data_IF_872064262262
#
_entry.id   IF_872064262262
#
_cell.length_a   1.000
_cell.length_b   1.000
_cell.length_c   1.000
_cell.angle_alpha   90.00
_cell.angle_beta   90.00
_cell.angle_gamma   90.00
#
_symmetry.space_group_name_H-M   'P 1'
#
loop_
_entity.id
_entity.type
_entity.pdbx_description
1 polymer ?
#
# COMPACT_ATOMS: atom_id res chain seq x y z
N UNK A 1 3.48 -42.10 -22.49
CA UNK A 1 2.28 -42.58 -22.82
C UNK A 1 2.04 -43.88 -22.44
N UNK A 2 2.92 -44.85 -22.31
CA UNK A 2 2.46 -45.99 -21.98
C UNK A 2 2.34 -45.82 -20.24
N UNK A 3 2.88 -45.54 -19.77
CA UNK A 3 3.20 -44.93 -18.02
C UNK A 3 1.34 -44.94 -17.17
N UNK A 4 0.57 -44.05 -18.19
CA UNK A 4 -0.88 -43.63 -17.46
C UNK A 4 -1.87 -44.53 -17.41
N UNK A 5 -1.46 -45.92 -18.35
CA UNK A 5 -2.56 -46.72 -18.26
C UNK A 5 -1.99 -47.60 -16.94
N UNK A 6 -0.61 -47.67 -16.76
CA UNK A 6 -0.49 -48.26 -15.07
C UNK A 6 -0.91 -47.80 -13.65
N UNK A 7 -1.19 -47.00 -13.42
CA UNK A 7 -2.18 -46.62 -12.15
C UNK A 7 -3.00 -46.67 -12.23
N UNK A 8 -4.39 -47.27 -13.16
CA UNK A 8 -5.31 -47.81 -12.96
C UNK A 8 -5.57 -49.38 -11.92
N UNK A 9 -3.98 -49.91 -11.80
CA UNK A 9 -4.40 -51.28 -11.68
C UNK A 9 -3.28 -51.48 -10.33
N UNK A 10 -3.03 -50.46 -9.92
CA UNK A 10 -2.50 -50.59 -8.54
C UNK A 10 -3.51 -50.53 -7.14
N UNK A 11 -3.67 -51.68 -6.80
CA UNK A 11 -4.43 -51.62 -5.24
C UNK A 11 -3.71 -51.84 -4.32
N UNK A 12 -3.42 -50.82 -2.97
CA UNK A 12 -3.05 -50.62 -1.91
C UNK A 12 -1.60 -50.85 -1.75
N UNK A 13 -1.34 -50.10 -0.99
CA UNK A 13 0.50 -49.67 -0.27
C UNK A 13 1.06 -49.32 -1.39
N UNK A 14 1.17 -49.87 -2.47
CA UNK A 14 2.02 -49.58 -4.01
C UNK A 14 2.23 -47.77 -4.35
N UNK A 15 0.93 -47.32 -4.74
CA UNK A 15 0.54 -46.36 -5.02
C UNK A 15 0.62 -45.29 -4.00
N UNK A 16 1.21 -45.46 -2.71
CA UNK A 16 1.74 -44.24 -1.98
C UNK A 16 3.11 -43.84 -1.80
N UNK A 17 3.63 -45.64 -1.98
CA UNK A 17 5.55 -45.48 -2.23
C UNK A 17 6.03 -45.30 -3.69
N UNK A 18 4.81 -45.08 -4.61
CA UNK A 18 5.06 -44.81 -5.51
C UNK A 18 4.90 -43.35 -6.05
N UNK A 19 3.78 -42.53 -5.39
CA UNK A 19 3.87 -41.53 -5.39
C UNK A 19 4.69 -40.73 -4.24
N UNK A 20 5.01 -40.96 -3.29
CA UNK A 20 6.54 -40.44 -2.30
C UNK A 20 7.91 -40.73 -3.27
N UNK A 21 7.86 -41.60 -4.03
CA UNK A 21 9.15 -41.64 -5.06
C UNK A 21 9.05 -40.48 -6.31
N UNK A 22 8.19 -40.60 -6.48
CA UNK A 22 7.61 -39.82 -7.86
C UNK A 22 7.49 -38.45 -7.51
N UNK A 23 7.11 -38.21 -6.25
CA UNK A 23 7.38 -36.47 -5.36
C UNK A 23 8.68 -36.45 -4.94
N UNK A 24 9.34 -37.24 -4.45
CA UNK A 24 11.00 -36.56 -3.58
C UNK A 24 12.06 -36.99 -4.97
N UNK A 25 11.87 -37.52 -5.85
CA UNK A 25 12.87 -37.93 -7.35
C UNK A 25 13.16 -36.43 -7.90
N UNK A 26 12.46 -35.47 -8.14
CA UNK A 26 12.57 -34.13 -9.27
C UNK A 26 13.55 -33.19 -9.47
N UNK A 27 14.24 -33.06 -10.15
CA UNK A 27 15.27 -32.15 -10.25
C UNK A 27 14.99 -31.11 -10.76
N UNK A 28 15.75 -30.09 -10.73
CA UNK A 28 15.29 -28.48 -11.61
C UNK A 28 15.92 -28.92 -13.41
N UNK A 29 14.20 -28.48 -13.80
CA UNK A 29 15.24 -28.55 -15.25
C UNK A 29 13.98 -29.33 -16.01
N UNK A 30 12.70 -30.17 -16.04
CA UNK A 30 11.88 -30.67 -16.88
C UNK A 30 10.92 -29.99 -16.72
N UNK A 31 10.07 -30.20 -18.13
CA UNK A 31 8.68 -29.14 -18.84
C UNK A 31 7.63 -28.58 -17.75
N UNK A 32 7.53 -27.66 -17.47
CA UNK A 32 6.63 -26.84 -16.71
C UNK A 32 4.99 -27.45 -17.25
N UNK A 33 4.81 -27.70 -18.08
CA UNK A 33 3.64 -27.83 -18.26
C UNK A 33 3.02 -29.33 -17.95
N UNK A 34 4.35 -29.78 -18.44
CA UNK A 34 3.98 -31.84 -17.99
C UNK A 34 3.45 -31.51 -16.66
N UNK A 35 4.75 -30.84 -15.49
CA UNK A 35 4.66 -30.80 -14.17
C UNK A 35 3.37 -30.43 -13.90
N UNK A 36 2.24 -29.41 -14.55
CA UNK A 36 1.18 -28.88 -13.90
C UNK A 36 -0.24 -29.55 -14.32
N UNK A 37 0.05 -30.67 -15.38
CA UNK A 37 -1.25 -31.37 -15.39
C UNK A 37 -1.32 -32.71 -14.95
N UNK A 38 0.18 -32.85 -14.48
CA UNK A 38 0.70 -34.58 -13.69
C UNK A 38 0.01 -34.21 -12.09
N UNK A 39 0.46 -32.50 -11.73
CA UNK A 39 -0.15 -32.31 -10.45
C UNK A 39 -1.43 -32.27 -10.13
N UNK A 40 -2.63 -31.91 -11.48
CA UNK A 40 -3.75 -31.69 -11.42
C UNK A 40 -4.12 -33.30 -11.07
N UNK A 41 -3.94 -34.10 -12.10
CA UNK A 41 -4.25 -35.46 -11.36
C UNK A 41 -3.86 -36.24 -11.13
N UNK A 42 -2.73 -35.88 -10.24
CA UNK A 42 -2.43 -36.74 -8.82
C UNK A 42 -3.12 -35.97 -7.76
N UNK A 43 -3.63 -34.82 -7.84
CA UNK A 43 -4.37 -34.23 -6.54
C UNK A 43 -5.96 -34.50 -6.92
N UNK A 44 -6.72 -34.49 -7.98
CA UNK A 44 -7.68 -35.84 -8.17
C UNK A 44 -7.93 -36.93 -7.86
N UNK A 45 -6.50 -37.32 -8.08
CA UNK A 45 -6.50 -38.88 -7.63
C UNK A 45 -6.52 -39.05 -6.14
N UNK A 46 -5.79 -38.34 -5.27
CA UNK A 46 -5.84 -38.19 -4.01
C UNK A 46 -7.11 -38.25 -3.03
N UNK A 47 -7.95 -36.79 -3.91
CA UNK A 47 -9.59 -36.90 -3.44
C UNK A 47 -10.54 -37.74 -3.34
N UNK A 48 -10.26 -38.86 -4.87
CA UNK A 48 -10.68 -39.77 -5.34
C UNK A 48 -10.35 -41.42 -4.00
N UNK A 49 -9.46 -41.23 -3.67
CA UNK A 49 -8.57 -41.99 -2.52
C UNK A 49 -9.04 -41.93 -1.03
N UNK A 50 -9.30 -40.53 -0.68
CA UNK A 50 -9.69 -39.95 0.34
C UNK A 50 -10.85 -40.10 0.50
N UNK A 51 -11.86 -40.19 -0.22
CA UNK A 51 -13.09 -40.72 -0.36
C UNK A 51 -13.55 -42.09 -0.17
N UNK A 52 -12.59 -42.78 -0.95
CA UNK A 52 -12.50 -44.43 -0.85
C UNK A 52 -11.92 -44.81 0.57
N UNK A 53 -10.99 -44.33 1.27
CA UNK A 53 -10.75 -44.60 2.43
C UNK A 53 -11.48 -44.56 3.91
N UNK A 54 -12.31 -43.15 3.43
CA UNK A 54 -13.58 -43.04 4.03
C UNK A 54 -14.48 -43.72 4.54
N UNK A 55 -14.85 -44.51 3.31
CA UNK A 55 -15.83 -45.26 2.99
C UNK A 55 -15.38 -47.07 3.44
N UNK A 56 -14.05 -47.01 4.05
CA UNK A 56 -13.73 -48.66 4.25
C UNK A 56 -13.87 -48.20 5.68
N UNK A 57 -13.89 -47.36 6.71
CA UNK A 57 -14.18 -47.39 8.17
C UNK A 57 -13.48 -48.23 8.81
N UNK A 58 -11.82 -48.17 9.26
CA UNK A 58 -10.87 -48.88 9.53
C UNK A 58 -10.31 -48.30 10.29
N UNK A 59 -9.94 -48.16 11.74
CA UNK A 59 -9.19 -47.52 12.78
C UNK A 59 -7.83 -46.97 12.40
N UNK A 60 -7.17 -47.72 11.46
CA UNK A 60 -5.97 -46.89 10.48
C UNK A 60 -6.29 -45.85 9.26
N UNK A 61 -7.11 -45.98 8.89
CA UNK A 61 -7.62 -44.69 8.02
C UNK A 61 -7.30 -43.50 8.58
N UNK A 62 -7.38 -42.94 9.92
CA UNK A 62 -7.52 -41.45 9.99
C UNK A 62 -5.64 -40.60 9.87
N UNK A 63 -5.33 -42.12 11.24
CA UNK A 63 -3.62 -41.68 10.80
C UNK A 63 -2.94 -41.96 9.21
N UNK A 64 -3.17 -42.72 8.49
CA UNK A 64 -3.10 -42.21 7.23
C UNK A 64 -3.54 -41.10 6.26
N UNK A 65 -4.54 -40.32 6.96
CA UNK A 65 -4.98 -39.45 6.05
C UNK A 65 -4.21 -38.19 6.84
N UNK A 66 -3.83 -38.71 8.26
CA UNK A 66 -3.32 -37.32 8.67
C UNK A 66 -1.43 -37.38 8.19
N UNK A 67 -0.95 -38.62 7.87
CA UNK A 67 0.62 -38.83 7.67
C UNK A 67 0.24 -38.13 5.86
N UNK A 68 -0.88 -38.06 5.27
CA UNK A 68 -0.87 -38.05 3.82
C UNK A 68 -1.07 -36.11 3.97
N UNK A 69 -2.07 -35.80 4.71
CA UNK A 69 -2.23 -34.12 4.79
C UNK A 69 -1.15 -33.78 5.44
N UNK A 70 -0.08 -34.07 6.26
CA UNK A 70 1.12 -33.59 7.21
C UNK A 70 2.27 -33.67 5.74
N UNK A 71 2.60 -34.69 5.18
CA UNK A 71 3.74 -34.97 4.12
C UNK A 71 3.06 -34.05 2.83
N UNK A 72 1.55 -33.36 2.69
CA UNK A 72 1.55 -32.21 1.08
C UNK A 72 1.27 -31.07 2.28
N UNK A 73 1.49 -30.70 3.14
CA UNK A 73 1.47 -29.37 3.93
C UNK A 73 3.17 -29.02 4.17
N UNK A 74 3.86 -29.76 4.39
CA UNK A 74 5.26 -30.05 4.45
C UNK A 74 5.94 -29.41 3.06
N UNK A 75 5.42 -30.14 1.81
CA UNK A 75 6.04 -30.19 0.61
C UNK A 75 5.51 -28.59 -0.13
N UNK A 76 4.31 -28.22 0.45
CA UNK A 76 3.84 -26.69 0.13
C UNK A 76 4.49 -25.65 1.14
N UNK A 77 4.81 -26.24 2.11
CA UNK A 77 5.96 -25.20 2.60
C UNK A 77 7.26 -25.18 2.22
N UNK A 78 7.66 -26.21 1.82
CA UNK A 78 8.98 -26.08 0.95
C UNK A 78 9.16 -25.79 -0.26
N UNK A 79 7.70 -25.86 -1.15
CA UNK A 79 7.73 -24.56 -2.33
C UNK A 79 7.24 -23.14 -1.57
N UNK A 80 7.02 -22.97 -0.81
CA UNK A 80 6.18 -21.44 -0.34
C UNK A 80 7.54 -20.81 -0.61
N UNK A 81 8.64 -20.60 -0.30
CA UNK A 81 9.92 -20.12 -0.42
C UNK A 81 10.24 -19.69 -2.09
N UNK A 82 9.51 -20.39 -2.85
CA UNK A 82 9.65 -20.14 -4.57
C UNK A 82 8.40 -19.94 -5.47
N UNK A 83 7.65 -19.76 -4.90
CA UNK A 83 5.71 -19.70 -5.51
C UNK A 83 5.60 -18.51 -5.07
N UNK A 84 6.22 -16.97 -4.96
CA UNK A 84 5.52 -16.04 -5.33
C UNK A 84 5.06 -15.12 -6.67
N UNK A 85 4.75 -16.35 -7.42
CA UNK A 85 3.17 -15.79 -8.21
C UNK A 85 2.81 -17.10 -8.97
N UNK A 86 1.17 -17.04 -8.39
CA UNK A 86 0.09 -17.20 -9.26
C UNK A 86 -1.37 -18.07 -8.67
N UNK A 87 -2.50 -17.14 -9.53
CA UNK A 87 -3.46 -17.07 -9.07
C UNK A 87 -4.69 -18.39 -9.73
N UNK A 88 -4.10 -19.34 -10.41
CA UNK A 88 -4.82 -20.29 -11.08
C UNK A 88 -4.78 -21.41 -9.89
N UNK A 89 -4.36 -21.51 -8.89
CA UNK A 89 -3.91 -22.68 -7.75
C UNK A 89 -5.17 -22.60 -6.80
N UNK A 90 -5.53 -21.23 -6.64
CA UNK A 90 -6.95 -21.05 -5.22
C UNK A 90 -7.98 -21.36 -5.80
N UNK A 91 -8.45 -21.42 -7.18
CA UNK A 91 -9.83 -21.51 -7.51
C UNK A 91 -10.26 -23.25 -7.50
N UNK A 92 -9.02 -23.86 -7.18
CA UNK A 92 -8.90 -25.47 -7.51
C UNK A 92 -8.88 -25.87 -5.94
N UNK A 93 -8.26 -25.47 -4.99
CA UNK A 93 -7.88 -25.92 -3.64
C UNK A 93 -9.34 -25.65 -3.31
N UNK A 94 -9.99 -24.17 -3.51
CA UNK A 94 -11.47 -24.10 -2.78
C UNK A 94 -12.71 -25.02 -3.28
N UNK A 95 -12.57 -25.29 -4.40
CA UNK A 95 -13.70 -26.55 -4.98
C UNK A 95 -13.43 -27.62 -3.99
N UNK A 96 -11.85 -28.27 -4.07
CA UNK A 96 -11.61 -29.71 -3.58
C UNK A 96 -11.99 -29.56 -1.59
N UNK A 97 -11.72 -28.10 -1.46
CA UNK A 97 -11.93 -28.23 0.17
C UNK A 97 -13.11 -28.34 0.59
N UNK A 98 -14.72 -27.45 -0.18
CA UNK A 98 -15.52 -27.11 0.14
C UNK A 98 -16.46 -28.77 -0.16
N UNK A 99 -15.81 -29.61 -0.56
CA UNK A 99 -16.13 -31.09 -0.15
C UNK A 99 -15.06 -31.97 0.55
N UNK A 100 -14.62 -31.55 1.27
CA UNK A 100 -13.96 -32.07 2.54
C UNK A 100 -14.37 -31.47 3.80
N UNK A 101 -15.11 -32.19 5.09
CA UNK A 101 -15.27 -31.72 6.26
C UNK A 101 -14.13 -30.94 6.85
N UNK A 102 -13.64 -30.15 6.64
CA UNK A 102 -12.20 -29.71 6.68
C UNK A 102 -12.04 -29.20 8.70
N UNK A 103 -11.50 -29.59 9.58
CA UNK A 103 -10.91 -29.49 10.97
C UNK A 103 -10.57 -27.94 10.77
N UNK A 104 -11.37 -27.12 12.09
CA UNK A 104 -11.67 -25.99 12.40
C UNK A 104 -9.48 -25.26 12.62
N UNK A 105 -8.59 -26.09 12.67
CA UNK A 105 -7.24 -25.47 12.87
C UNK A 105 -6.60 -25.35 11.21
N UNK A 106 -7.20 -26.14 10.18
CA UNK A 106 -6.73 -26.17 9.15
C UNK A 106 -7.72 -24.86 8.46
N UNK A 107 -8.72 -24.36 8.62
CA UNK A 107 -9.13 -23.02 7.70
C UNK A 107 -8.25 -21.99 8.75
N UNK A 108 -8.07 -22.12 10.12
CA UNK A 108 -7.56 -20.88 10.66
C UNK A 108 -6.07 -20.84 10.60
N UNK A 109 -5.28 -21.75 10.24
CA UNK A 109 -4.00 -22.09 10.02
C UNK A 109 -4.32 -21.20 7.78
N UNK A 110 -5.49 -21.92 7.22
CA UNK A 110 -5.31 -21.18 5.97
C UNK A 110 -5.41 -20.31 6.20
N UNK A 111 -6.70 -19.40 6.53
CA UNK A 111 -7.21 -17.54 7.03
C UNK A 111 -5.82 -16.91 7.35
N UNK A 112 -5.13 -17.37 8.23
CA UNK A 112 -3.52 -16.83 8.31
C UNK A 112 -2.52 -17.12 7.36
N UNK A 113 -2.51 -17.69 6.33
CA UNK A 113 -2.07 -17.86 5.10
C UNK A 113 -2.27 -16.82 3.89
N UNK A 114 -3.82 -16.50 3.72
CA UNK A 114 -4.34 -15.76 2.82
C UNK A 114 -4.29 -14.36 3.75
N UNK A 115 -4.21 -14.03 4.65
CA UNK A 115 -3.57 -12.80 5.62
C UNK A 115 -2.57 -12.32 5.23
N UNK A 116 -1.58 -13.24 4.82
CA UNK A 116 -0.01 -12.71 4.55
C UNK A 116 0.31 -12.16 2.80
N UNK A 117 -0.59 -12.23 1.75
CA UNK A 117 -0.13 -11.46 0.82
C UNK A 117 -0.31 -10.12 0.72
N UNK A 118 0.75 -9.53 0.61
CA UNK A 118 0.92 -7.70 0.73
C UNK A 118 -0.02 -7.31 -0.56
N UNK A 119 -0.54 -6.48 -0.10
CA UNK A 119 -2.01 -6.38 -1.70
C UNK A 119 -0.79 -4.77 -1.89
N UNK A 120 0.40 -5.07 -2.58
CA UNK A 120 1.24 -3.96 -2.68
C UNK A 120 0.42 -3.33 -4.27
N UNK A 121 0.71 -2.06 -4.30
CA UNK A 121 0.04 -1.34 -5.45
C UNK A 121 0.08 -1.75 -6.62
N UNK A 122 0.83 -3.05 -6.89
CA UNK A 122 0.99 -3.53 -8.55
C UNK A 122 0.29 -4.45 -8.57
N UNK A 123 -0.17 -5.09 -7.22
CA UNK A 123 -1.24 -6.33 -7.45
C UNK A 123 -2.79 -5.57 -7.30
N UNK A 124 -2.99 -4.27 -6.93
CA UNK A 124 -3.99 -3.71 -6.67
C UNK A 124 -4.08 -3.15 -8.57
N UNK A 125 -3.28 -2.68 -8.84
CA UNK A 125 -3.35 -2.07 -10.38
C UNK A 125 -3.98 -3.18 -11.26
N UNK A 126 -3.35 -4.27 -10.98
CA UNK A 126 -3.56 -5.44 -11.66
C UNK A 126 -4.94 -5.95 -11.41
N UNK A 127 -5.35 -6.12 -10.14
CA UNK A 127 -6.82 -6.03 -9.99
C UNK A 127 -7.70 -5.46 -10.23
N UNK A 128 -7.37 -3.91 -10.43
CA UNK A 128 -8.33 -2.78 -10.76
C UNK A 128 -8.81 -3.13 -12.25
N UNK A 129 -7.11 -3.60 -12.94
CA UNK A 129 -7.51 -3.45 -14.48
C UNK A 129 -8.39 -4.36 -15.02
N UNK A 130 -8.33 -5.28 -13.55
CA UNK A 130 -9.08 -7.06 -14.18
C UNK A 130 -10.59 -6.84 -13.83
N UNK A 131 -10.41 -6.16 -12.39
CA UNK A 131 -12.00 -6.37 -11.98
C UNK A 131 -13.06 -5.25 -12.03
N UNK A 132 -12.11 -3.36 -12.35
CA UNK A 132 -13.16 -2.74 -12.99
C UNK A 132 -12.96 -1.94 -14.33
N UNK A 133 -14.28 -2.23 -14.79
CA UNK A 133 -14.64 -1.70 -16.28
C UNK A 133 -14.52 -0.06 -16.70
N UNK A 134 -14.37 0.69 -15.82
CA UNK A 134 -13.88 2.14 -15.73
C UNK A 134 -12.87 2.43 -15.55
N UNK A 135 -11.79 1.62 -14.60
CA UNK A 135 -10.32 2.36 -14.11
C UNK A 135 -10.21 1.18 -15.94
N UNK A 136 -10.07 0.06 -16.17
CA UNK A 136 -9.51 -0.46 -17.49
C UNK A 136 -10.14 0.84 -18.59
N UNK A 137 -11.06 1.80 -18.45
CA UNK A 137 -11.43 2.02 -19.77
C UNK A 137 -10.44 3.67 -19.68
N UNK A 138 -10.28 3.65 -18.44
CA UNK A 138 -9.67 5.41 -18.03
C UNK A 138 -7.98 4.85 -18.66
N UNK A 139 -7.64 3.67 -17.99
CA UNK A 139 -6.34 3.44 -18.43
C UNK A 139 -5.83 2.93 -19.48
N UNK A 140 -6.50 2.38 -20.40
CA UNK A 140 -6.75 2.19 -21.91
C UNK A 140 -6.84 3.44 -22.60
N UNK A 141 -7.07 4.92 -22.38
CA UNK A 141 -7.28 6.07 -23.39
C UNK A 141 -5.89 6.23 -23.69
N UNK A 142 -6.19 6.53 -24.98
CA UNK A 142 -4.28 6.96 -25.80
C UNK A 142 -3.63 8.29 -25.05
N UNK A 143 -4.61 9.13 -24.77
CA UNK A 143 -4.25 10.32 -23.73
C UNK A 143 -3.23 9.86 -22.80
N UNK A 144 -3.42 8.59 -22.17
CA UNK A 144 -2.37 8.24 -20.61
C UNK A 144 -1.46 7.17 -21.23
N UNK A 145 -1.53 6.51 -22.15
CA UNK A 145 -1.07 5.14 -22.51
C UNK A 145 0.36 5.91 -23.45
N UNK A 146 0.58 7.05 -23.64
CA UNK A 146 1.51 7.94 -24.48
C UNK A 146 2.59 8.18 -22.95
N UNK A 147 2.49 8.15 -21.67
CA UNK A 147 2.94 8.56 -20.48
C UNK A 147 3.91 7.34 -20.35
N UNK A 148 4.57 8.17 -19.00
CA UNK A 148 5.58 6.60 -18.75
C UNK A 148 4.76 5.83 -17.36
N UNK A 149 4.99 4.73 -17.62
CA UNK A 149 4.24 3.82 -16.81
C UNK A 149 3.81 4.44 -14.98
N UNK A 150 4.78 4.86 -14.60
CA UNK A 150 4.83 5.37 -13.14
C UNK A 150 3.36 6.48 -13.46
N UNK A 151 3.82 7.43 -13.84
CA UNK A 151 2.46 8.49 -14.24
C UNK A 151 1.27 7.85 -14.84
N UNK A 152 1.62 6.94 -16.01
CA UNK A 152 -0.21 6.80 -15.92
C UNK A 152 -0.82 6.03 -15.07
N UNK A 153 -0.46 5.45 -14.18
CA UNK A 153 -0.72 4.48 -13.22
C UNK A 153 -1.43 5.96 -12.68
N UNK A 154 -0.41 6.45 -12.07
CA UNK A 154 -0.84 7.78 -11.02
C UNK A 154 -1.88 8.83 -11.25
N UNK A 155 -2.18 9.06 -13.09
CA UNK A 155 -2.88 9.63 -13.58
C UNK A 155 -4.16 8.72 -13.64
N UNK A 156 -4.31 7.47 -14.28
CA UNK A 156 -5.44 7.14 -14.22
C UNK A 156 -5.83 6.58 -12.92
N UNK A 157 -5.71 6.21 -11.56
CA UNK A 157 -6.34 6.59 -10.29
C UNK A 157 -6.88 7.69 -9.88
N UNK A 158 -6.17 9.08 -10.04
CA UNK A 158 -6.74 10.18 -9.83
C UNK A 158 -8.29 10.37 -11.24
N UNK A 159 -7.81 10.15 -12.52
CA UNK A 159 -8.91 10.39 -12.51
C UNK A 159 -10.18 9.72 -13.01
N UNK A 160 -10.16 8.43 -11.94
CA UNK A 160 -10.73 7.23 -11.88
C UNK A 160 -11.77 7.67 -10.66
N UNK A 161 -11.21 8.18 -9.54
CA UNK A 161 -11.27 8.49 -8.34
C UNK A 161 -12.47 9.92 -8.76
N UNK A 162 -12.07 11.00 -9.65
CA UNK A 162 -12.29 12.22 -9.89
C UNK A 162 -13.58 11.25 -10.37
N UNK A 163 -13.70 11.04 -11.50
CA UNK A 163 -14.70 10.26 -11.76
C UNK A 163 -15.75 9.45 -10.94
N UNK A 164 -15.55 8.70 -10.00
CA UNK A 164 -16.48 8.07 -9.13
C UNK A 164 -17.17 9.26 -7.67
N UNK A 165 -16.67 10.14 -7.32
CA UNK A 165 -17.14 11.29 -6.92
C UNK A 165 -17.65 12.54 -7.60
N UNK A 166 -17.81 12.38 -8.49
CA UNK A 166 -18.52 13.78 -9.31
C UNK A 166 -19.26 13.16 -10.01
N UNK A 167 -19.26 12.06 -10.74
CA UNK A 167 -20.25 11.34 -11.66
C UNK A 167 -20.67 10.09 -11.62
N UNK A 168 -19.95 9.56 -10.40
CA UNK A 168 -20.37 8.10 -9.96
C UNK A 168 -19.89 6.57 -11.06
N UNK A 169 -20.02 5.28 -11.61
CA UNK A 169 -19.74 4.65 -12.07
C UNK A 169 -19.78 4.40 -13.31
N UNK A 170 -20.79 4.99 -13.86
CA UNK A 170 -21.36 5.02 -15.55
C UNK A 170 -20.57 6.58 -16.33
N UNK A 171 -19.64 7.50 -15.77
CA UNK A 171 -19.25 8.56 -16.70
C UNK A 171 -19.52 8.03 -18.27
N UNK A 172 -19.79 9.41 -18.69
CA UNK A 172 -19.87 9.36 -20.63
C UNK A 172 -18.31 9.61 -20.24
N UNK A 173 -18.22 9.11 -22.06
CA UNK A 173 -16.90 9.80 -22.56
C UNK A 173 -16.15 10.96 -22.32
N UNK A 174 -17.27 11.99 -22.55
CA UNK A 174 -17.25 13.09 -22.62
C UNK A 174 -16.83 13.66 -21.05
N UNK A 175 -17.23 13.24 -19.96
CA UNK A 175 -16.66 13.56 -18.41
C UNK A 175 -15.68 12.72 -18.12
N UNK A 176 -14.84 11.71 -18.90
CA UNK A 176 -13.40 11.25 -18.76
C UNK A 176 -12.82 12.24 -19.35
N UNK A 177 -12.87 12.31 -20.27
CA UNK A 177 -11.78 13.41 -20.68
C UNK A 177 -12.03 14.67 -20.63
N UNK A 178 -12.88 14.96 -20.08
CA UNK A 178 -13.31 16.24 -18.92
C UNK A 178 -12.23 16.30 -17.68
N UNK A 179 -12.58 15.18 -17.27
CA UNK A 179 -12.15 14.70 -15.79
C UNK A 179 -10.12 14.34 -16.08
N UNK A 180 -10.16 14.17 -16.97
CA UNK A 180 -8.02 14.06 -18.01
C UNK A 180 -7.77 15.19 -17.78
N UNK A 181 -8.30 16.01 -18.49
CA UNK A 181 -7.99 17.63 -18.87
C UNK A 181 -7.73 18.32 -17.40
N UNK A 182 -8.69 18.04 -16.86
CA UNK A 182 -8.70 18.55 -15.49
C UNK A 182 -7.67 18.30 -14.47
N UNK A 183 -7.36 16.89 -14.51
CA UNK A 183 -6.29 16.67 -13.66
C UNK A 183 -4.87 17.23 -13.95
N UNK A 184 -4.92 16.84 -15.85
CA UNK A 184 -3.84 17.60 -16.27
C UNK A 184 -3.94 19.24 -15.96
N UNK A 185 -4.06 19.98 -16.29
CA UNK A 185 -3.85 20.94 -15.96
C UNK A 185 -3.96 21.51 -15.12
N UNK A 186 -4.41 20.90 -13.66
CA UNK A 186 -4.04 20.76 -12.09
C UNK A 186 -2.74 20.38 -11.87
N UNK A 187 -2.20 19.42 -12.30
CA UNK A 187 -0.91 19.13 -11.84
C UNK A 187 0.26 20.04 -12.99
N UNK A 188 -0.40 20.35 -13.98
CA UNK A 188 0.72 21.56 -14.64
C UNK A 188 0.91 22.75 -13.86
N UNK A 189 -0.71 23.11 -12.94
CA UNK A 189 0.08 24.30 -11.93
C UNK A 189 0.56 23.97 -10.85
N UNK A 190 0.63 22.71 -10.15
CA UNK A 190 1.85 22.32 -9.24
C UNK A 190 3.13 22.01 -10.13
N UNK A 191 3.14 21.90 -10.86
CA UNK A 191 5.01 20.78 -11.38
C UNK A 191 6.26 22.23 -11.09
N UNK A 192 5.68 23.42 -11.29
CA UNK A 192 7.09 24.57 -11.09
C UNK A 192 7.04 25.19 -9.71
N UNK A 193 5.84 24.88 -8.61
CA UNK A 193 5.59 25.35 -7.31
C UNK A 193 6.91 24.82 -6.23
N UNK A 194 8.00 25.76 -5.78
CA UNK A 194 8.97 25.32 -5.18
C UNK A 194 8.50 24.78 -3.89
N UNK A 195 8.57 23.37 -3.58
CA UNK A 195 8.66 22.65 -2.41
C UNK A 195 9.76 23.19 -1.35
N UNK A 196 11.04 22.36 -1.51
CA UNK A 196 12.16 23.29 -0.87
C UNK A 196 12.92 23.59 -1.40
N UNK A 197 13.44 24.54 -1.37
CA UNK A 197 14.44 26.05 -1.85
C UNK A 197 15.32 27.03 -1.00
N UNK A 198 15.92 27.78 -0.95
CA UNK A 198 16.71 28.88 -1.01
C UNK A 198 15.72 30.10 0.33
N UNK A 199 14.76 30.31 -0.21
CA UNK A 199 13.75 31.16 0.16
C UNK A 199 12.72 30.40 1.19
N UNK A 200 12.84 29.25 1.45
CA UNK A 200 12.38 28.60 2.49
C UNK A 200 12.54 28.30 4.12
N UNK A 201 11.47 28.59 4.90
CA UNK A 201 11.92 28.25 6.24
C UNK A 201 11.24 26.48 6.31
N UNK A 202 12.45 25.44 6.86
CA UNK A 202 12.16 24.12 7.25
C UNK A 202 12.01 23.87 8.60
N UNK A 203 10.51 23.33 9.12
CA UNK A 203 10.46 23.04 10.04
C UNK A 203 10.02 21.21 9.83
N UNK A 204 11.20 20.52 10.15
CA UNK A 204 11.42 19.02 10.26
C UNK A 204 10.76 18.31 11.41
N UNK A 205 10.11 17.18 11.49
CA UNK A 205 10.26 16.66 13.00
C UNK A 205 9.86 15.13 13.08
N UNK A 206 10.29 14.13 13.84
CA UNK A 206 10.04 12.73 13.62
C UNK A 206 9.73 12.12 14.59
N UNK A 207 9.09 10.81 14.55
CA UNK A 207 8.60 10.47 15.43
C UNK A 207 9.93 9.48 16.41
N UNK A 208 10.08 9.07 17.38
CA UNK A 208 10.74 8.96 18.09
C UNK A 208 12.22 7.64 17.90
N UNK A 209 11.32 6.77 17.40
CA UNK A 209 11.52 5.34 16.76
C UNK A 209 13.29 5.81 15.72
N UNK A 210 14.31 5.07 16.26
CA UNK A 210 15.56 5.32 15.47
C UNK A 210 15.27 5.21 13.69
N UNK A 211 14.15 4.36 13.23
CA UNK A 211 14.42 4.30 11.78
C UNK A 211 14.22 5.68 11.43
N UNK A 212 13.60 6.54 11.64
CA UNK A 212 12.89 8.25 11.73
C UNK A 212 14.12 9.00 11.77
N UNK A 213 14.72 10.14 10.60
CA UNK A 213 15.56 10.73 11.00
C UNK A 213 15.67 11.73 10.51
N UNK A 214 15.54 13.01 11.20
CA UNK A 214 15.92 14.41 11.58
C UNK A 214 16.96 14.72 10.37
N UNK A 215 17.77 14.14 10.87
CA UNK A 215 19.40 14.28 10.14
C UNK A 215 19.21 14.27 8.36
N UNK A 216 18.56 13.16 8.19
CA UNK A 216 18.28 12.56 6.88
C UNK A 216 17.65 13.84 5.98
N UNK A 217 16.35 14.12 6.47
CA UNK A 217 15.42 15.17 6.02
C UNK A 217 16.21 16.59 6.09
N UNK A 218 16.95 17.01 6.88
CA UNK A 218 18.09 18.39 6.80
C UNK A 218 18.72 18.12 6.05
N UNK A 219 19.50 17.07 5.76
CA UNK A 219 20.61 16.88 4.22
C UNK A 219 19.86 17.05 3.41
N UNK A 220 18.77 16.54 2.96
CA UNK A 220 17.97 16.32 2.00
C UNK A 220 17.66 17.75 1.52
N UNK A 221 16.98 18.46 2.61
CA UNK A 221 16.40 19.92 2.47
C UNK A 221 17.60 21.00 2.26
N UNK A 222 18.92 20.64 2.96
CA UNK A 222 20.09 21.46 2.53
C UNK A 222 20.68 20.89 1.20
N UNK A 223 20.57 19.71 0.74
CA UNK A 223 21.33 19.53 -0.34
C UNK A 223 20.22 20.23 -1.74
N UNK A 224 18.71 20.71 -1.25
CA UNK A 224 17.91 21.12 -2.24
C UNK A 224 17.71 22.63 -1.91
N UNK A 225 19.01 23.40 -1.42
CA UNK A 225 19.09 24.49 -1.09
C UNK A 225 18.51 25.56 0.13
N UNK A 226 17.83 24.81 0.68
CA UNK A 226 17.28 25.40 2.20
C UNK A 226 18.49 25.75 3.43
N UNK A 227 18.72 27.29 3.37
CA UNK A 227 19.36 27.54 4.45
C UNK A 227 18.85 27.65 5.80
N UNK A 228 17.61 28.00 5.84
CA UNK A 228 16.86 28.45 7.28
C UNK A 228 16.48 27.19 7.58
N UNK A 229 16.33 26.45 8.61
CA UNK A 229 15.55 25.42 9.31
C UNK A 229 15.54 25.41 10.81
N UNK A 230 14.43 24.64 11.38
CA UNK A 230 14.52 24.96 12.62
C UNK A 230 15.47 24.15 12.84
N UNK A 231 15.26 23.92 14.09
CA UNK A 231 16.30 23.13 15.34
C UNK A 231 16.06 21.85 14.73
N UNK A 232 18.02 21.29 14.69
CA UNK A 232 18.29 20.09 14.13
C UNK A 232 17.65 18.86 14.93
N UNK A 233 16.86 19.03 16.39
CA UNK A 233 16.51 17.68 16.92
C UNK A 233 14.77 17.31 17.97
N UNK A 234 13.97 18.00 16.71
CA UNK A 234 12.83 18.19 16.96
C UNK A 234 12.22 16.83 17.00
N UNK A 235 12.55 16.06 17.72
CA UNK A 235 12.46 14.45 17.65
C UNK A 235 11.68 13.96 18.36
N UNK A 236 10.39 12.91 18.60
CA UNK A 236 9.75 12.37 19.93
C UNK A 236 8.86 13.26 20.45
N UNK A 237 8.30 12.81 21.66
CA UNK A 237 6.92 13.25 22.72
C UNK A 237 7.42 14.65 23.24
N UNK A 238 8.82 14.93 23.90
CA UNK A 238 9.17 16.07 24.13
C UNK A 238 9.63 17.00 23.30
N UNK A 239 9.65 17.32 21.99
CA UNK A 239 9.50 18.11 21.27
C UNK A 239 8.06 18.51 20.83
N UNK A 240 6.86 17.84 20.97
CA UNK A 240 5.65 18.36 20.73
C UNK A 240 5.47 19.53 20.52
N UNK A 241 5.43 20.73 22.32
CA UNK A 241 5.35 21.93 22.77
C UNK A 241 6.13 22.80 21.66
N UNK A 242 7.52 22.59 21.54
CA UNK A 242 8.21 23.48 20.47
C UNK A 242 8.05 23.24 19.06
N UNK A 243 7.68 22.14 18.28
CA UNK A 243 7.00 21.91 17.11
C UNK A 243 5.70 22.99 17.07
N UNK A 244 4.92 22.63 17.71
CA UNK A 244 3.48 23.65 17.79
C UNK A 244 3.76 25.54 17.86
N UNK A 245 4.92 26.07 18.72
CA UNK A 245 5.33 27.31 18.79
C UNK A 245 5.83 27.19 17.54
N UNK A 246 6.82 26.51 16.80
CA UNK A 246 7.10 27.39 15.40
C UNK A 246 6.36 27.24 14.42
N UNK A 247 5.17 26.11 14.30
CA UNK A 247 4.43 26.67 13.21
C UNK A 247 3.50 27.24 13.14
N UNK A 248 3.17 27.50 14.90
CA UNK A 248 2.08 29.26 14.88
C UNK A 248 3.22 30.34 15.09
N UNK A 249 4.24 30.65 15.01
CA UNK A 249 5.09 31.72 14.94
C UNK A 249 6.03 31.69 14.06
N UNK A 250 6.01 30.77 13.20
CA UNK A 250 6.48 31.10 11.86
C UNK A 250 6.06 31.63 10.39
N UNK A 251 6.76 32.49 9.87
CA UNK A 251 6.35 33.59 8.65
C UNK A 251 7.02 33.53 7.88
N UNK A 252 6.83 33.84 6.34
CA UNK A 252 6.56 33.79 5.31
C UNK A 252 6.97 32.02 4.68
N UNK A 253 7.41 31.66 3.24
CA UNK A 253 7.10 30.62 3.25
C UNK A 253 7.48 29.43 3.85
N UNK A 254 6.98 28.50 4.17
CA UNK A 254 7.46 27.54 5.18
C UNK A 254 6.72 26.28 4.39
N UNK A 255 8.11 25.30 4.86
CA UNK A 255 7.74 23.60 4.95
C UNK A 255 7.52 23.29 6.27
N UNK A 256 6.58 22.56 6.57
CA UNK A 256 6.51 21.56 7.65
C UNK A 256 6.37 19.94 7.27
N UNK A 257 7.29 18.95 7.42
CA UNK A 257 7.43 17.92 7.26
C UNK A 257 7.29 16.92 8.22
N UNK A 258 6.82 16.24 8.85
CA UNK A 258 6.75 15.27 9.44
C UNK A 258 6.97 13.59 8.86
N UNK A 259 7.79 13.18 9.10
CA UNK A 259 8.11 11.58 8.90
C UNK A 259 8.06 10.56 10.26
N UNK A 260 7.27 9.71 9.90
CA UNK A 260 6.83 8.61 11.52
C UNK A 260 5.36 8.35 11.37
N UNK A 261 4.97 7.28 12.50
CA UNK A 261 3.68 6.95 12.31
C UNK A 261 2.50 7.51 12.41
N UNK A 262 1.35 7.62 11.91
CA UNK A 262 0.39 8.53 11.93
C UNK A 262 -0.89 7.25 11.65
N UNK A 263 -1.70 8.45 12.29
CA UNK A 263 -3.48 7.39 12.04
C UNK A 263 -4.34 8.66 11.16
N UNK A 264 -5.82 8.19 11.20
CA UNK A 264 -6.62 9.22 10.39
C UNK A 264 -6.58 10.81 10.84
N UNK A 265 -6.45 10.58 12.11
CA UNK A 265 -6.68 11.84 13.38
C UNK A 265 -5.35 12.72 13.68
N UNK A 266 -4.32 11.37 14.21
CA UNK A 266 -3.35 12.08 14.77
C UNK A 266 -1.83 11.74 13.96
N UNK A 267 -0.69 12.26 14.20
CA UNK A 267 0.69 11.73 14.04
C UNK A 267 1.41 11.85 14.87
N UNK A 268 1.99 10.61 15.14
CA UNK A 268 2.19 10.05 16.44
C UNK A 268 4.14 10.39 16.74
N UNK A 269 4.42 11.04 17.60
CA UNK A 269 5.75 11.39 17.92
C UNK A 269 6.48 10.29 18.96
N UNK A 270 5.53 9.27 19.91
CA UNK A 270 6.62 8.37 20.67
C UNK A 270 5.41 6.55 20.27
N UNK A 271 6.01 5.74 21.00
CA UNK A 271 5.67 4.44 21.26
C UNK A 271 4.64 4.21 21.26
N UNK A 272 3.84 4.99 21.79
CA UNK A 272 1.93 4.73 22.21
C UNK A 272 1.37 6.04 20.90
N UNK A 273 1.54 6.69 20.17
CA UNK A 273 1.51 8.10 19.88
C UNK A 273 0.70 7.61 18.56
N UNK A 274 0.39 6.33 17.82
CA UNK A 274 -0.21 6.00 16.71
C UNK A 274 -1.07 4.98 16.70
N UNK A 275 -1.73 4.69 17.43
CA UNK A 275 -2.47 3.68 17.85
C UNK A 275 -3.55 3.84 17.86
N UNK A 276 -4.65 3.49 17.01
CA UNK A 276 -6.41 3.08 16.59
C UNK A 276 -6.93 4.46 16.00
N UNK A 277 -7.17 4.54 14.86
CA UNK A 277 -8.37 5.07 13.82
C UNK A 277 -9.08 5.64 14.66
N UNK A 278 -9.86 5.35 15.98
CA UNK A 278 -11.18 6.12 16.84
C UNK A 278 -10.61 6.65 17.63
N UNK A 279 -9.10 7.37 17.67
CA UNK A 279 -8.81 8.04 18.88
C UNK A 279 -9.43 9.86 18.80
N UNK A 280 -10.30 9.91 19.55
CA UNK A 280 -10.86 11.09 19.81
C UNK A 280 -10.43 11.98 20.81
N UNK A 281 -9.72 11.33 21.64
CA UNK A 281 -8.93 12.49 22.64
C UNK A 281 -7.14 12.78 22.38
N UNK A 282 -7.43 13.95 22.88
CA UNK A 282 -5.99 14.36 22.36
C UNK A 282 -4.97 13.76 23.60
N UNK A 283 -3.27 13.49 23.22
CA UNK A 283 -2.63 12.28 24.50
C UNK A 283 -1.35 13.33 24.00
N UNK A 284 -0.45 13.20 24.95
CA UNK A 284 0.91 14.25 25.01
C UNK A 284 1.86 13.39 24.03
N UNK A 285 1.58 11.92 23.11
CA UNK A 285 2.65 11.86 22.70
C UNK A 285 2.18 11.76 20.79
N UNK A 286 1.13 12.66 20.41
CA UNK A 286 1.00 12.63 19.43
C UNK A 286 0.89 14.39 19.28
N UNK A 287 0.29 14.70 18.18
CA UNK A 287 -0.60 15.43 17.36
C UNK A 287 -1.42 15.47 16.77
N UNK A 288 -2.73 16.24 17.08
CA UNK A 288 -3.99 15.80 16.45
C UNK A 288 -4.35 16.79 15.64
N UNK A 289 -4.73 16.30 14.63
CA UNK A 289 -5.64 17.54 13.01
C UNK A 289 -5.55 18.31 13.84
N UNK A 290 -6.76 18.63 14.98
CA UNK A 290 -6.75 20.21 15.82
C UNK A 290 -6.23 20.94 16.34
N UNK A 291 -4.70 20.40 16.99
CA UNK A 291 -3.76 21.22 17.41
C UNK A 291 -3.35 21.58 16.28
N UNK A 292 -2.48 20.86 15.21
CA UNK A 292 -1.85 21.73 13.87
C UNK A 292 -2.99 22.75 12.82
N UNK A 293 -4.50 22.56 13.07
CA UNK A 293 -5.51 23.78 12.67
C UNK A 293 -5.38 24.76 13.38
N UNK A 294 -5.25 24.70 14.84
CA UNK A 294 -5.08 25.98 16.05
C UNK A 294 -3.74 26.40 15.44
N UNK A 295 -3.18 25.74 15.86
CA UNK A 295 -1.63 26.27 15.24
C UNK A 295 -1.62 27.02 13.71
N UNK A 296 -2.14 26.91 13.07
CA UNK A 296 -1.93 27.30 11.82
C UNK A 296 -3.04 28.55 11.81
N UNK A 297 -4.05 28.32 12.34
CA UNK A 297 -5.02 28.99 12.67
C UNK A 297 -4.68 30.54 13.01
N UNK A 298 -3.57 30.22 14.03
CA UNK A 298 -3.18 31.41 14.68
C UNK A 298 -1.68 31.92 14.01
N UNK A 299 -1.31 31.16 12.83
CA UNK A 299 0.08 31.75 12.15
C UNK A 299 -0.51 32.24 11.00
N UNK A 300 -1.59 31.95 10.32
CA UNK A 300 -2.59 33.02 9.31
C UNK A 300 -1.65 32.63 7.99
N UNK A 301 -1.88 33.37 7.00
CA UNK A 301 -1.58 33.55 5.58
C UNK A 301 -1.42 31.96 5.00
N UNK A 302 -2.10 30.93 5.23
CA UNK A 302 -1.55 29.61 5.02
C UNK A 302 -1.31 29.12 3.18
N UNK A 303 -1.49 29.89 2.64
CA UNK A 303 -1.14 30.11 1.06
C UNK A 303 0.46 29.86 1.14
N UNK A 304 1.14 30.47 1.71
CA UNK A 304 2.74 30.37 1.51
C UNK A 304 3.04 29.02 2.06
N UNK A 305 2.03 28.10 3.40
CA UNK A 305 2.10 26.69 4.01
C UNK A 305 2.37 25.62 2.48
N UNK A 306 3.71 24.78 2.80
CA UNK A 306 3.39 23.31 2.21
C UNK A 306 3.53 22.46 3.69
N UNK A 307 2.57 21.55 3.64
CA UNK A 307 2.64 20.56 4.58
C UNK A 307 2.93 19.06 4.32
N UNK A 308 3.75 18.18 4.51
CA UNK A 308 4.38 17.76 3.67
C UNK A 308 4.49 16.10 5.33
N UNK A 309 3.11 15.42 4.63
CA UNK A 309 3.00 13.93 6.00
C UNK A 309 3.39 12.84 5.67
N UNK A 310 4.35 12.24 6.11
CA UNK A 310 5.30 11.25 5.80
C UNK A 310 4.77 10.01 6.52
N UNK A 311 3.79 9.46 6.79
CA UNK A 311 3.14 8.56 7.45
C UNK A 311 1.87 7.35 7.23
N UNK A 312 1.64 6.86 7.75
CA UNK A 312 0.30 5.96 8.08
C UNK A 312 -0.63 6.76 7.80
N UNK A 313 -1.61 6.46 6.82
CA UNK A 313 -3.06 7.45 6.73
C UNK A 313 -2.77 9.10 6.95
N UNK A 314 -1.75 9.38 6.15
CA UNK A 314 -1.56 10.56 5.81
C UNK A 314 -2.15 11.45 5.18
N UNK A 315 -2.95 10.65 3.97
CA UNK A 315 -4.18 10.99 3.81
C UNK A 315 -5.20 11.79 4.34
N UNK A 316 -5.56 10.89 4.76
CA UNK A 316 -6.70 11.03 6.21
C UNK A 316 -6.51 11.74 7.12
N UNK A 317 -5.46 12.14 7.75
CA UNK A 317 -5.13 13.37 8.54
C UNK A 317 -5.43 14.36 8.00
N UNK A 318 -4.94 14.61 6.38
CA UNK A 318 -4.67 16.02 5.79
C UNK A 318 -6.30 16.27 4.97
N UNK A 319 -7.17 15.12 4.70
CA UNK A 319 -8.36 15.18 4.82
C UNK A 319 -8.99 16.42 5.82
N UNK A 320 -8.95 15.78 7.46
CA UNK A 320 -9.24 16.51 8.43
C UNK A 320 -8.73 17.75 8.66
N UNK A 321 -7.54 18.06 8.37
CA UNK A 321 -6.75 19.65 8.57
C UNK A 321 -7.75 20.13 7.73
N UNK A 322 -7.58 19.83 6.03
CA UNK A 322 -8.36 20.52 5.26
C UNK A 322 -10.00 20.96 5.37
N UNK A 323 -10.89 19.93 6.01
CA UNK A 323 -12.11 20.47 6.74
C UNK A 323 -12.13 21.39 7.86
N UNK A 324 -11.05 21.40 9.14
CA UNK A 324 -11.19 22.48 9.26
C UNK A 324 -10.79 23.67 9.06
N UNK A 325 -9.66 23.70 7.95
CA UNK A 325 -9.37 24.67 7.77
C UNK A 325 -10.30 25.21 6.56
N UNK A 326 -11.33 24.90 6.31
CA UNK A 326 -12.04 25.53 5.43
C UNK A 326 -12.82 27.10 5.67
N UNK A 327 -12.79 27.54 4.18
CA UNK A 327 -12.98 29.23 4.40
C UNK A 327 -12.05 29.87 4.12
N UNK A 328 -10.90 30.05 4.63
CA UNK A 328 -9.59 30.53 4.38
C UNK A 328 -8.73 29.59 3.31
N UNK A 329 -7.65 31.25 3.01
CA UNK A 329 -6.36 30.11 2.03
C UNK A 329 -5.81 29.16 2.71
N UNK A 330 -5.94 27.91 2.12
CA UNK A 330 -5.36 26.56 2.43
C UNK A 330 -4.31 26.27 1.78
N UNK A 331 -3.32 25.68 2.92
CA UNK A 331 -1.82 25.03 2.49
C UNK A 331 -1.67 24.29 1.18
N UNK A 332 -0.92 23.95 0.37
CA UNK A 332 -0.39 22.94 0.13
C UNK A 332 -0.10 21.37 0.95
N UNK A 333 -0.76 20.29 0.65
CA UNK A 333 -0.58 19.76 1.60
C UNK A 333 0.33 17.93 0.58
N UNK A 334 1.55 17.59 0.80
CA UNK A 334 1.87 16.01 0.28
C UNK A 334 1.68 15.11 1.37
N UNK A 335 1.08 13.93 1.24
CA UNK A 335 0.89 12.82 1.59
C UNK A 335 2.02 11.70 1.17
N UNK A 336 2.28 11.22 1.81
CA UNK A 336 3.19 10.18 1.47
C UNK A 336 2.33 8.78 1.08
N UNK A 337 0.79 8.66 1.90
CA UNK A 337 0.02 7.80 1.42
C UNK A 337 -1.76 8.14 1.18
N UNK A 338 -2.14 7.81 0.55
CA UNK A 338 -3.36 8.01 -0.35
C UNK A 338 -4.59 7.70 1.27
N UNK A 339 -5.64 7.56 0.44
CA UNK A 339 -7.42 7.35 1.36
C UNK A 339 -6.86 6.19 1.97
N UNK A 340 -6.76 5.93 3.50
CA UNK A 340 -7.24 4.97 4.17
C UNK A 340 -5.85 3.77 3.77
N UNK A 341 -4.66 4.40 3.38
CA UNK A 341 -3.41 4.23 2.95
C UNK A 341 -2.28 4.02 4.80
N UNK A 342 -1.41 2.87 4.37
CA UNK A 342 -0.44 2.45 5.40
C UNK A 342 0.97 3.17 4.49
N UNK A 343 2.00 3.18 5.20
CA UNK A 343 3.09 4.20 4.58
C UNK A 343 3.92 3.15 5.15
N UNK A 344 5.26 2.94 4.49
CA UNK A 344 6.71 2.54 5.20
C UNK A 344 7.40 3.55 4.84
N UNK A 345 8.46 3.54 6.57
CA UNK A 345 8.70 5.09 6.61
C UNK A 345 9.88 4.69 6.05
N UNK A 346 10.06 6.09 5.85
CA UNK A 346 11.46 6.23 4.81
C UNK A 346 11.44 6.30 3.63
N UNK A 347 10.37 5.34 2.84
CA UNK A 347 10.39 5.54 0.85
C UNK A 347 9.90 6.57 0.62
N UNK A 348 9.15 7.26 1.14
CA UNK A 348 8.81 8.52 0.20
C UNK A 348 9.89 9.54 0.35
N UNK A 349 11.06 9.84 1.57
CA UNK A 349 11.91 10.61 1.25
C UNK A 349 13.55 9.87 0.36
N UNK A 350 12.86 8.80 0.39
CA UNK A 350 14.54 7.41 -0.40
C UNK A 350 13.48 8.23 -1.84
N UNK A 351 12.73 7.93 -2.18
CA UNK A 351 11.83 8.00 -3.96
C UNK A 351 12.80 9.51 -4.00
N UNK A 352 12.42 10.69 -3.20
CA UNK A 352 13.00 12.00 -3.66
C UNK A 352 14.30 11.42 -3.94
N UNK A 353 15.22 10.98 -2.62
CA UNK A 353 16.67 11.34 -2.95
C UNK A 353 16.76 10.50 -4.19
N UNK A 354 16.11 9.43 -4.96
CA UNK A 354 16.88 8.65 -6.26
C UNK A 354 16.42 9.66 -7.28
N UNK A 355 15.54 10.07 -7.45
CA UNK A 355 15.77 11.32 -8.18
C UNK A 355 17.21 11.72 -8.58
N UNK A 356 17.51 11.65 -7.87
CA UNK A 356 19.53 12.28 -7.87
C UNK A 356 19.58 13.42 -8.55
N UNK A 357 18.43 14.68 -8.18
CA UNK A 357 18.77 16.01 -8.79
C UNK A 357 20.18 16.52 -7.94
N UNK A 358 20.66 17.46 -8.91
CA UNK A 358 21.67 18.08 -8.29
C UNK A 358 22.10 18.99 -7.25
N UNK A 359 22.59 19.33 -6.52
CA UNK A 359 22.93 19.73 -5.75
C UNK A 359 22.50 21.01 -5.32
N UNK A 360 22.12 21.71 -4.49
CA UNK A 360 21.66 23.14 -4.85
C UNK A 360 20.34 23.68 -5.86
N UNK A 361 19.89 22.37 -6.61
CA UNK A 361 18.91 21.75 -7.23
C UNK A 361 17.39 22.05 -6.16
N UNK A 362 16.66 23.24 -6.63
CA UNK A 362 15.39 22.92 -5.49
C UNK A 362 14.66 21.95 -5.99
N UNK A 363 13.36 21.67 -5.16
CA UNK A 363 12.67 20.43 -5.19
C UNK A 363 11.75 21.35 -5.62
N UNK A 364 11.02 20.37 -6.50
CA UNK A 364 9.70 21.04 -7.32
C UNK A 364 8.43 20.15 -7.32
N UNK A 365 7.57 20.66 -7.54
CA UNK A 365 5.83 19.90 -7.37
C UNK A 365 5.83 18.69 -8.50
N UNK A 366 6.77 19.15 -9.30
CA UNK A 366 6.91 17.73 -10.55
C UNK A 366 7.65 16.76 -10.09
N UNK A 367 8.69 16.93 -9.46
CA UNK A 367 9.15 15.73 -8.28
C UNK A 367 8.87 15.37 -7.72
N UNK A 368 7.32 15.56 -7.26
CA UNK A 368 6.78 14.81 -6.52
C UNK A 368 6.09 13.42 -6.79
N UNK A 369 5.77 13.96 -8.38
CA UNK A 369 5.19 12.89 -9.37
C UNK A 369 6.41 12.01 -10.12
N UNK A 370 7.41 12.25 -10.04
CA UNK A 370 8.53 11.66 -10.72
C UNK A 370 8.47 10.59 -9.62
N UNK A 371 8.93 11.25 -8.30
CA UNK A 371 9.63 10.42 -7.07
C UNK A 371 8.51 8.82 -7.33
N UNK A 372 7.55 8.57 -7.78
CA UNK A 372 6.18 7.53 -7.51
C UNK A 372 6.91 6.43 -8.68
N UNK A 373 8.26 6.94 -9.62
CA UNK A 373 9.10 5.55 -10.17
C UNK A 373 9.25 4.66 -9.18
N UNK A 374 9.88 4.99 -8.04
CA UNK A 374 10.93 4.62 -7.03
C UNK A 374 10.28 4.01 -6.23
N UNK A 375 8.63 4.81 -5.58
CA UNK A 375 7.87 3.82 -4.54
C UNK A 375 6.24 3.66 -4.93
N UNK A 376 6.13 3.36 -6.28
CA UNK A 376 4.87 3.04 -6.62
C UNK A 376 4.43 1.50 -6.30
N UNK A 377 5.43 0.98 -5.74
CA UNK A 377 5.44 -0.53 -4.89
C UNK A 377 5.13 -0.66 -4.01
N UNK A 378 5.65 0.77 -3.00
CA UNK A 378 5.24 0.56 -1.92
C UNK A 378 4.61 1.78 -1.31
N UNK A 379 4.72 3.19 -1.47
CA UNK A 379 3.95 4.07 -1.52
C UNK A 379 2.86 4.46 -2.82
N UNK A 380 1.92 5.40 -2.20
CA UNK A 380 1.18 6.10 -2.96
C UNK A 380 0.41 7.52 -2.45
N UNK A 381 1.60 8.29 -3.21
CA UNK A 381 0.96 9.73 -2.78
C UNK A 381 0.14 10.77 -3.09
N UNK A 382 -0.25 11.21 -2.26
CA UNK A 382 -1.44 12.12 -3.02
C UNK A 382 -0.48 13.96 -2.93
N UNK A 383 -1.37 14.47 -3.46
CA UNK A 383 -1.32 16.21 -3.22
C UNK A 383 -2.76 17.29 -3.47
N UNK A 384 -2.81 17.79 -2.26
CA UNK A 384 -4.01 18.63 -1.95
C UNK A 384 -3.58 20.08 -2.44
N UNK A 385 -3.86 20.88 -3.16
CA UNK A 385 -3.45 22.23 -3.26
C UNK A 385 -4.61 23.42 -3.23
N UNK A 386 -5.15 24.32 -3.32
CA UNK A 386 -5.66 25.38 -3.29
C UNK A 386 -5.53 26.25 -4.22
N UNK A 387 -6.34 26.10 -5.26
CA UNK A 387 -6.52 27.45 -6.41
C UNK A 387 -7.81 27.95 -6.56
N UNK A 388 -7.82 29.20 -5.84
CA UNK A 388 -9.17 30.30 -5.77
C UNK A 388 -9.80 30.03 -4.39
N UNK A 389 -9.48 29.12 -3.78
CA UNK A 389 -10.40 28.92 -1.86
C UNK A 389 -10.69 27.48 -1.93
N UNK A 390 -10.65 26.92 -3.02
CA UNK A 390 -11.37 25.14 -3.48
C UNK A 390 -10.10 24.75 -3.25
N UNK A 391 -10.40 23.67 -2.38
CA UNK A 391 -8.84 23.00 -2.35
C UNK A 391 -9.20 21.64 -4.02
N UNK A 392 -8.52 21.44 -4.62
CA UNK A 392 -8.32 20.62 -5.75
C UNK A 392 -7.29 19.25 -5.41
N UNK A 393 -7.58 18.05 -5.70
CA UNK A 393 -7.05 17.05 -5.04
C UNK A 393 -6.55 16.01 -6.55
N UNK A 394 -5.29 16.24 -6.65
CA UNK A 394 -4.61 16.02 -8.08
C UNK A 394 -4.13 15.09 -7.82
N UNK A 395 -3.60 14.20 -7.23
CA UNK A 395 -2.54 12.78 -7.41
C UNK A 395 -3.43 11.74 -6.44
N UNK A 396 -3.59 10.86 -7.06
CA UNK A 396 -4.06 9.64 -6.67
C UNK A 396 -3.70 8.44 -7.27
N UNK A 397 -2.80 7.44 -6.69
CA UNK A 397 -2.25 6.49 -7.18
C UNK A 397 -3.13 5.55 -6.23
N UNK A 398 -3.81 4.30 -6.41
CA UNK A 398 -4.65 3.44 -5.56
C UNK A 398 -4.35 2.27 -4.97
N UNK A 399 -4.18 2.27 -3.23
CA UNK A 399 -4.72 1.37 -2.42
C UNK A 399 -5.91 1.68 -1.68
N UNK A 400 -6.82 1.30 -1.37
CA UNK A 400 -7.93 0.98 -0.44
C UNK A 400 -7.48 -0.42 0.71
N UNK A 401 -7.25 -0.17 1.85
CA UNK A 401 -7.13 -1.04 2.72
C UNK A 401 -8.04 -0.45 4.02
N UNK A 402 -9.13 -0.20 3.82
CA UNK A 402 -9.78 -0.08 4.93
C UNK A 402 -9.71 -1.91 5.81
N UNK A 403 -9.56 -1.96 6.86
CA UNK A 403 -9.88 -3.21 6.97
C UNK A 403 -8.32 -3.57 8.48
N UNK A 404 -6.92 -2.96 7.78
CA UNK A 404 -5.68 -3.27 8.92
C UNK A 404 -6.36 -2.47 9.82
N UNK A 405 -5.24 -2.76 11.39
CA UNK A 405 -5.88 -2.39 12.65
C UNK A 405 -4.15 -1.40 12.69
N UNK A 406 -3.55 -1.96 12.45
CA UNK A 406 -2.09 -1.24 13.34
C UNK A 406 -0.52 -1.37 12.07
N UNK A 407 0.27 -0.19 12.08
CA UNK A 407 1.33 -0.29 11.28
C UNK A 407 2.55 -1.00 12.39
N UNK A 408 2.47 -2.39 12.29
CA UNK A 408 3.23 -3.40 13.36
C UNK A 408 4.20 -4.01 11.98
N UNK A 409 5.54 -3.67 11.13
CA UNK A 409 6.14 -4.37 11.03
C UNK A 409 5.81 -3.66 9.28
N UNK A 410 5.96 -4.91 8.61
CA UNK A 410 6.25 -4.68 6.95
C UNK A 410 4.90 -5.38 6.06
N UNK A 411 3.80 -5.69 7.37
CA UNK A 411 2.91 -6.41 6.91
C UNK A 411 1.71 -6.07 7.19
N UNK A 412 0.67 -5.99 6.33
CA UNK A 412 -0.98 -5.52 6.44
C UNK A 412 -1.76 -6.83 6.73
N UNK A 413 -2.67 -7.39 7.67
CA UNK A 413 -3.76 -8.62 7.48
C UNK A 413 -4.72 -7.97 7.27
N UNK A 414 -5.34 -7.87 6.12
CA UNK A 414 -6.55 -7.70 5.36
C UNK A 414 -7.97 -8.15 5.89
N UNK A 415 -8.49 -7.61 6.27
CA UNK A 415 -10.14 -8.40 6.58
C UNK A 415 -11.41 -8.14 5.66
N UNK A 416 -11.38 -9.68 5.07
CA UNK A 416 -11.71 -9.91 3.70
C UNK A 416 -13.37 -9.68 4.07
N UNK A 417 -13.88 -9.92 5.27
CA UNK A 417 -15.05 -9.58 5.59
C UNK A 417 -16.34 -8.80 5.17
N UNK A 418 -16.21 -8.02 4.26
CA UNK A 418 -16.76 -6.98 3.24
C UNK A 418 -17.36 -7.70 2.07
N UNK A 419 -17.86 -8.41 1.69
CA UNK A 419 -18.74 -8.91 0.89
C UNK A 419 -19.94 -9.31 0.34
#
# INVERSE_FOLDING_TARGET
>A
MPELIALSRLTDVDTASFLRKTFMGWTVGDDWFAKREIRKSAISSLGTIMSNLRNENTENSDELIEDIITALLDNIDYNLDYYLTKREEEQTITLLLRNIDIDTRIEEEFDNLIFKIPLTPSVVLDSMLEAVPLFRQVYSLLELEELPIYEQNSMSFAVYRYLLENHGETPTDSQILSAIIFIREKRVLFENRVILGPDKYFIHFTHEEERFSNTNMEEFARNRGVTNIAHSNLKGTSSKNIIRELIKNSTGPTVIWFDGHGGKRSIGLGNSGAVIEEQTEIKTNSIFHTEINDDLRDRGNLGEVILIFDSCFSYNFAENVLEDLAGISLPTIITATNKGQYGYGSNFLDSLISLNLQKGEPLLGRHIYESEEFSSSSQDSAVFFSDFGDYNEIALNNINHEGCMVCEGDSCPVNLETS
#
